data_IF_294885527239
#
_entry.id   IF_294885527239
#
_cell.length_a   1.000
_cell.length_b   1.000
_cell.length_c   1.000
_cell.angle_alpha   90.00
_cell.angle_beta   90.00
_cell.angle_gamma   90.00
#
_symmetry.space_group_name_H-M   'P 1'
#
loop_
_entity.id
_entity.type
_entity.pdbx_description
1 polymer ?
#
# COMPACT_ATOMS: atom_id res chain seq x y z
N UNK A 1 6.74 -1.13 -9.42
CA UNK A 1 6.47 -1.97 -8.05
C UNK A 1 7.02 -3.59 -8.15
N UNK A 2 8.07 -4.22 -8.81
CA UNK A 2 8.88 -5.28 -8.74
C UNK A 2 9.44 -5.37 -7.17
N UNK A 3 9.77 -4.43 -6.46
CA UNK A 3 10.74 -4.41 -5.50
C UNK A 3 9.80 -4.78 -4.58
N UNK A 4 8.61 -4.04 -4.34
CA UNK A 4 7.51 -4.10 -3.51
C UNK A 4 7.10 -5.55 -3.08
N UNK A 5 6.59 -6.18 -4.45
CA UNK A 5 6.27 -7.20 -4.40
C UNK A 5 7.26 -8.53 -4.01
N UNK A 6 8.95 -8.46 -4.36
CA UNK A 6 9.61 -9.19 -4.10
C UNK A 6 10.09 -9.17 -2.08
N UNK A 7 10.10 -8.02 -1.86
CA UNK A 7 10.35 -8.32 -0.56
C UNK A 7 8.81 -8.41 0.40
N UNK A 8 7.80 -8.11 -0.09
CA UNK A 8 6.69 -8.78 0.61
C UNK A 8 6.21 -10.26 0.04
N UNK A 9 6.41 -10.75 -0.79
CA UNK A 9 6.71 -12.13 -1.43
C UNK A 9 7.53 -13.12 -0.15
N UNK A 10 8.92 -12.49 0.25
CA UNK A 10 9.95 -12.93 0.87
C UNK A 10 9.71 -13.22 2.27
N UNK A 11 8.56 -12.01 2.71
CA UNK A 11 8.12 -11.76 4.33
C UNK A 11 6.98 -13.09 4.18
N UNK A 12 6.38 -13.53 3.03
CA UNK A 12 5.59 -14.22 3.11
C UNK A 12 3.45 -14.54 2.36
N UNK A 13 4.05 -12.87 2.49
CA UNK A 13 2.49 -12.11 2.11
C UNK A 13 2.48 -13.14 0.27
N UNK A 14 0.79 -13.39 0.01
CA UNK A 14 0.64 -13.54 -1.41
C UNK A 14 0.27 -12.38 -1.88
N UNK A 15 1.13 -12.46 -3.30
CA UNK A 15 1.34 -10.74 -4.29
C UNK A 15 0.71 -11.02 -5.32
N UNK A 16 0.10 -10.11 -6.55
CA UNK A 16 -0.20 -10.11 -7.82
C UNK A 16 0.26 -9.06 -8.57
N UNK A 17 0.68 -8.90 -9.56
CA UNK A 17 1.48 -9.79 -10.13
C UNK A 17 2.56 -10.27 -9.21
N UNK A 18 3.30 -11.80 -9.58
CA UNK A 18 4.72 -11.73 -8.77
C UNK A 18 5.72 -11.54 -9.25
N UNK A 19 7.04 -10.88 -8.72
CA UNK A 19 7.64 -10.02 -8.60
C UNK A 19 8.96 -10.04 -10.31
N UNK A 20 8.79 -11.51 -11.02
CA UNK A 20 8.81 -11.96 -12.07
C UNK A 20 8.48 -12.16 -12.80
N UNK A 21 7.09 -11.80 -13.00
CA UNK A 21 6.08 -11.57 -13.67
C UNK A 21 6.33 -10.14 -14.63
N UNK A 22 5.71 -10.00 -15.91
CA UNK A 22 5.61 -9.78 -17.27
C UNK A 22 4.51 -8.09 -16.78
N UNK A 23 5.01 -7.24 -16.53
CA UNK A 23 3.44 -5.92 -16.30
C UNK A 23 3.24 -5.21 -17.57
N UNK A 24 2.06 -4.93 -17.45
CA UNK A 24 1.24 -4.25 -18.39
C UNK A 24 1.07 -2.64 -17.78
N UNK A 25 0.67 -2.73 -16.46
CA UNK A 25 0.84 -1.77 -15.33
C UNK A 25 1.44 -1.05 -14.67
N UNK A 26 1.11 -0.41 -13.50
CA UNK A 26 1.78 -0.27 -12.31
C UNK A 26 1.37 -0.76 -10.94
N UNK A 27 0.34 -1.27 -11.12
CA UNK A 27 -0.37 -1.78 -9.83
C UNK A 27 0.08 -2.77 -9.26
N UNK A 28 0.19 -3.06 -8.16
CA UNK A 28 0.63 -4.13 -7.18
C UNK A 28 -0.25 -4.74 -6.02
N UNK A 29 -1.25 -5.68 -6.34
CA UNK A 29 -1.97 -6.69 -4.88
C UNK A 29 -1.04 -6.98 -4.17
N UNK A 30 -1.45 -6.76 -2.88
CA UNK A 30 -0.83 -7.27 -1.77
C UNK A 30 -2.04 -8.24 -0.91
N UNK A 31 -2.20 -9.29 -0.31
CA UNK A 31 -3.14 -10.00 0.26
C UNK A 31 -2.75 -10.27 1.67
N UNK A 32 -3.59 -9.69 2.71
CA UNK A 32 -3.04 -9.98 4.28
C UNK A 32 -4.43 -10.55 4.61
N UNK A 33 -3.69 -11.30 5.79
CA UNK A 33 -4.92 -12.23 6.30
C UNK A 33 -5.85 -11.82 7.19
N UNK A 34 -5.90 -10.06 7.31
CA UNK A 34 -6.80 -9.82 8.56
C UNK A 34 -6.63 -8.21 8.11
N UNK A 35 -7.82 -7.75 8.56
CA UNK A 35 -7.88 -5.98 8.70
C UNK A 35 -6.92 -4.99 9.10
N UNK A 36 -6.55 -5.73 10.44
CA UNK A 36 -5.73 -4.58 10.88
C UNK A 36 -4.47 -4.67 10.25
N UNK A 37 -3.67 -5.85 9.64
CA UNK A 37 -2.46 -5.91 8.77
C UNK A 37 -2.59 -4.73 7.97
N UNK A 38 -3.98 -4.75 7.15
CA UNK A 38 -4.21 -3.84 5.87
C UNK A 38 -4.01 -2.13 6.26
N UNK A 39 -4.73 -2.17 7.45
CA UNK A 39 -4.85 -0.77 7.73
C UNK A 39 -3.21 -0.67 8.12
N UNK A 40 -2.54 -1.26 9.21
CA UNK A 40 -1.14 -0.82 9.35
C UNK A 40 -0.30 -0.43 8.04
N UNK A 41 -0.26 -1.46 7.37
CA UNK A 41 0.55 -1.50 5.94
C UNK A 41 -0.15 -0.19 5.32
N UNK A 42 -1.12 0.57 5.56
CA UNK A 42 -1.56 1.60 4.62
C UNK A 42 -0.70 2.91 5.19
N UNK A 43 -1.13 2.56 6.84
CA UNK A 43 -0.73 4.10 7.41
C UNK A 43 0.93 3.61 7.33
N UNK A 44 2.00 2.74 7.68
CA UNK A 44 3.08 2.93 7.22
C UNK A 44 3.72 3.78 5.47
N UNK A 45 2.46 3.44 4.55
CA UNK A 45 2.73 4.05 3.49
C UNK A 45 2.17 5.54 3.83
N UNK A 46 1.74 5.53 4.07
CA UNK A 46 0.96 7.42 4.92
C UNK A 46 2.10 8.00 5.36
N UNK A 47 2.78 7.60 6.17
CA UNK A 47 3.42 8.06 7.34
C UNK A 47 5.21 8.42 6.41
N UNK A 48 5.48 7.85 5.52
CA UNK A 48 6.29 8.02 4.54
C UNK A 48 5.89 9.23 3.02
N UNK A 49 5.14 9.45 3.41
CA UNK A 49 4.42 10.38 2.14
C UNK A 49 4.86 11.83 2.48
N UNK A 50 5.29 12.50 0.90
CA UNK A 50 5.92 13.73 1.21
C UNK A 50 4.62 15.05 1.53
N UNK A 51 3.18 14.91 1.36
CA UNK A 51 1.99 15.51 2.16
C UNK A 51 1.75 14.79 3.23
N UNK A 52 1.41 15.30 3.98
CA UNK A 52 -0.07 14.81 5.00
C UNK A 52 0.70 13.59 5.68
N UNK A 53 1.53 13.10 5.96
CA UNK A 53 2.33 12.30 6.38
C UNK A 53 2.30 11.87 8.09
N UNK A 54 1.42 13.19 8.47
CA UNK A 54 1.28 13.22 9.97
C UNK A 54 -0.24 12.75 10.43
N UNK A 55 -0.98 12.54 9.48
CA UNK A 55 -2.33 12.29 9.28
C UNK A 55 -2.99 10.76 9.63
N UNK A 56 -3.30 10.03 10.44
CA UNK A 56 -3.87 9.10 10.22
C UNK A 56 -5.08 8.60 9.75
N UNK A 57 -4.23 7.42 9.01
CA UNK A 57 -5.74 7.06 7.81
C UNK A 57 -6.58 5.94 8.67
N UNK A 58 -7.62 6.30 8.50
CA UNK A 58 -8.66 5.28 8.89
C UNK A 58 -10.07 5.19 7.61
N UNK A 59 -10.05 3.88 7.89
CA UNK A 59 -11.46 3.23 6.88
C UNK A 59 -12.42 4.47 6.58
N UNK A 60 -12.53 4.63 5.76
CA UNK A 60 -14.12 5.61 5.28
C UNK A 60 -15.10 5.43 4.21
N UNK A 61 -16.03 5.52 4.33
CA UNK A 61 -16.91 5.73 3.55
C UNK A 61 -16.97 6.39 1.99
N UNK A 62 -15.93 5.99 1.17
CA UNK A 62 -15.97 6.69 -0.28
C UNK A 62 -17.21 6.41 -1.11
N UNK A 63 -17.64 7.51 -1.93
CA UNK A 63 -18.76 7.46 -2.33
C UNK A 63 -18.79 6.47 -3.44
N UNK A 64 -19.28 5.53 -3.73
CA UNK A 64 -19.73 4.63 -4.90
C UNK A 64 -19.01 3.35 -4.75
N UNK A 65 -18.46 3.05 -3.28
CA UNK A 65 -18.08 1.73 -2.94
C UNK A 65 -18.97 1.11 -2.01
N UNK A 66 -18.88 0.12 -1.81
CA UNK A 66 -20.04 -0.89 -1.26
C UNK A 66 -19.33 -0.91 0.48
N UNK A 67 -18.57 -0.83 0.34
CA UNK A 67 -17.37 -1.17 1.68
C UNK A 67 -16.51 -0.11 1.79
N UNK A 68 -16.12 0.16 3.37
CA UNK A 68 -15.56 1.47 3.71
C UNK A 68 -14.05 0.80 3.09
N UNK A 69 -13.13 2.06 2.73
CA UNK A 69 -12.11 2.30 1.70
C UNK A 69 -10.77 2.46 2.98
N UNK A 70 -10.20 2.21 2.81
CA UNK A 70 -8.75 3.01 3.70
C UNK A 70 -7.55 3.11 2.14
N UNK A 71 -6.90 4.30 2.64
CA UNK A 71 -6.29 4.93 1.29
C UNK A 71 -5.46 6.07 2.03
N UNK A 72 -3.95 5.16 1.54
CA UNK A 72 -2.79 6.68 2.03
C UNK A 72 -2.76 7.40 0.28
N UNK A 73 -2.64 8.27 0.29
CA UNK A 73 -2.61 8.90 -0.85
C UNK A 73 -1.88 10.77 -0.27
N UNK A 74 -0.05 10.37 0.34
CA UNK A 74 -0.24 11.82 0.68
C UNK A 74 0.87 12.20 -0.64
N UNK A 75 -0.20 12.54 -1.82
CA UNK A 75 0.34 13.38 -2.68
C UNK A 75 0.34 14.68 -3.09
N UNK A 76 1.56 15.66 -3.59
CA UNK A 76 1.27 16.80 -3.85
C UNK A 76 0.01 17.09 -4.74
N UNK A 77 -0.93 16.47 -5.71
CA UNK A 77 -1.69 16.70 -6.65
C UNK A 77 -2.93 15.21 -5.90
N UNK A 78 -4.04 15.93 -5.87
CA UNK A 78 -4.69 15.01 -5.13
C UNK A 78 -5.50 13.99 -5.81
N UNK A 79 -5.07 12.71 -5.66
CA UNK A 79 -6.09 11.76 -6.51
C UNK A 79 -4.89 11.35 -7.34
N UNK A 80 -3.99 11.60 -7.19
CA UNK A 80 -2.74 11.35 -8.22
C UNK A 80 -2.26 9.69 -7.82
N UNK A 81 -2.58 9.08 -8.35
CA UNK A 81 -1.62 7.75 -8.21
C UNK A 81 -1.10 7.19 -9.37
N UNK A 82 0.23 8.07 -9.90
CA UNK A 82 0.88 8.29 -10.00
C UNK A 82 2.73 8.01 -9.18
N UNK A 83 1.89 9.12 -8.14
CA UNK A 83 2.52 9.07 -7.22
C UNK A 83 2.23 7.93 -6.34
N UNK A 84 3.38 7.54 -4.76
CA UNK A 84 3.51 6.40 -4.65
C UNK A 84 1.69 6.74 -3.12
N UNK A 85 1.08 5.32 -3.49
CA UNK A 85 -0.29 5.45 -2.73
C UNK A 85 -0.57 3.89 -2.90
N UNK A 86 -1.77 4.21 -1.92
CA UNK A 86 -1.91 2.50 -1.41
C UNK A 86 -3.38 2.30 -1.17
N UNK A 87 -4.26 1.70 -1.35
CA UNK A 87 -5.48 1.76 -1.44
C UNK A 87 -6.60 0.16 -1.32
N UNK A 88 -7.54 0.17 -0.70
CA UNK A 88 -8.02 -1.16 -0.16
C UNK A 88 -9.55 -1.03 -0.03
N UNK A 89 -10.87 -1.94 0.05
CA UNK A 89 -11.95 -2.46 0.34
C UNK A 89 -11.62 -3.16 2.04
N UNK A 90 -12.28 -3.13 2.80
CA UNK A 90 -12.16 -3.01 4.33
C UNK A 90 -13.17 -4.45 4.21
N UNK A 91 -12.90 -5.43 3.31
CA UNK A 91 -14.05 -6.60 3.10
C UNK A 91 -12.84 -7.71 2.94
N UNK A 92 -12.59 -9.03 3.27
CA UNK A 92 -11.91 -10.45 2.76
C UNK A 92 -11.89 -10.11 1.17
N UNK A 93 -11.04 -10.69 0.36
CA UNK A 93 -9.69 -11.54 0.99
C UNK A 93 -8.13 -10.36 1.68
N UNK A 94 -8.88 -8.61 2.38
CA UNK A 94 -7.95 -7.87 2.60
C UNK A 94 -7.08 -7.48 1.62
N UNK A 95 -7.27 -7.25 0.31
CA UNK A 95 -6.31 -7.01 -0.67
C UNK A 95 -5.87 -5.76 -0.77
N UNK A 96 -4.62 -5.25 -0.17
CA UNK A 96 -4.49 -3.88 -0.99
C UNK A 96 -3.52 -3.79 -2.40
N UNK A 97 -4.03 -2.39 -2.98
CA UNK A 97 -3.33 -1.89 -4.24
C UNK A 97 -2.49 -0.90 -4.05
N UNK A 98 -1.09 -1.28 -4.43
CA UNK A 98 -0.17 -0.32 -4.70
C UNK A 98 0.44 -0.15 -5.46
N UNK A 99 0.83 1.54 -5.95
CA UNK A 99 0.96 2.04 -7.33
C UNK A 99 1.64 3.37 -7.15
N UNK A 100 2.27 3.85 -8.20
CA UNK A 100 2.75 4.80 -8.02
C UNK A 100 4.54 5.14 -7.74
N UNK A 101 4.75 5.94 -7.18
CA UNK A 101 6.40 6.60 -6.76
C UNK A 101 7.19 7.01 -7.87
N UNK A 102 6.94 8.51 -7.88
CA UNK A 102 7.74 9.24 -8.69
C UNK A 102 9.39 9.01 -8.66
N UNK A 103 9.86 8.62 -7.35
CA UNK A 103 11.49 8.02 -7.72
C UNK A 103 11.17 7.08 -6.79
N UNK A 104 12.66 5.64 -7.51
CA UNK A 104 12.73 4.46 -7.07
C UNK A 104 12.85 4.89 -5.54
N UNK A 105 13.82 6.42 -4.90
CA UNK A 105 14.12 6.15 -3.40
C UNK A 105 13.47 5.96 -2.79
N UNK A 106 12.36 7.11 -2.87
CA UNK A 106 10.86 7.20 -2.59
C UNK A 106 10.25 5.87 -1.26
N UNK A 107 9.91 4.92 -2.99
CA UNK A 107 9.36 4.08 -2.93
C UNK A 107 10.46 2.94 -2.15
N UNK A 108 11.32 2.62 -2.09
CA UNK A 108 12.56 2.18 -1.13
C UNK A 108 12.34 2.21 0.37
N UNK A 109 12.28 3.87 0.72
CA UNK A 109 12.12 4.33 1.66
C UNK A 109 10.69 3.77 2.64
N UNK A 110 9.90 3.69 1.62
CA UNK A 110 8.35 3.07 1.79
C UNK A 110 8.38 1.77 2.32
N UNK A 111 8.75 0.62 1.74
CA UNK A 111 9.19 -0.55 1.66
C UNK A 111 10.26 -0.78 2.72
N UNK A 112 10.81 0.12 3.67
CA UNK A 112 11.88 0.20 4.83
C UNK A 112 10.71 0.38 6.25
N UNK A 113 10.29 1.55 5.76
CA UNK A 113 9.05 1.13 7.23
C UNK A 113 7.99 0.72 7.31
N UNK A 114 7.35 -0.19 5.93
CA UNK A 114 6.22 -0.91 5.77
C UNK A 114 7.06 -2.28 6.12
N UNK A 115 8.17 -2.76 5.97
CA UNK A 115 8.83 -3.63 6.94
C UNK A 115 8.91 -3.47 8.41
N UNK A 116 9.93 -2.41 9.01
CA UNK A 116 9.73 -2.26 10.16
C UNK A 116 8.36 -2.55 11.19
N UNK A 117 7.40 -1.38 10.18
CA UNK A 117 5.89 -1.73 10.73
C UNK A 117 5.43 -3.30 10.83
N UNK A 118 5.54 -3.82 9.73
CA UNK A 118 5.03 -5.35 9.97
C UNK A 118 5.52 -6.48 10.79
N UNK A 119 6.74 -6.37 10.99
CA UNK A 119 7.99 -7.09 11.37
C UNK A 119 7.64 -6.41 13.30
N UNK A 120 7.24 -5.30 13.44
CA UNK A 120 7.02 -4.99 14.98
C UNK A 120 5.75 -5.60 15.56
N UNK A 121 4.96 -6.00 14.43
CA UNK A 121 3.75 -6.63 14.80
C UNK A 121 3.83 -8.15 15.48
N UNK A 122 4.85 -9.22 14.85
CA UNK A 122 5.28 -10.60 14.75
C UNK A 122 5.56 -10.82 16.68
#
# INVERSE_FOLDING_TARGET
MHLLAFVMNKLGYTVSPHWSETRNDIIQAIRFPESTALIEFCRAVQRVSPVDSHLLLEPWDMPGYQHQVIMAAGAFIQGSSIELSADAPMREPYTVYVQGGLTLEHVKLAIEEIGETLLSHL
#
